data_IF_425508885756
#
_entry.id   IF_425508885756
#
_cell.length_a   1.000
_cell.length_b   1.000
_cell.length_c   1.000
_cell.angle_alpha   90.00
_cell.angle_beta   90.00
_cell.angle_gamma   90.00
#
_symmetry.space_group_name_H-M   'P 1'
#
loop_
_entity.id
_entity.type
_entity.pdbx_description
1 polymer ?
#
# COMPACT_ATOMS: atom_id res chain seq x y z
N UNK A 1 20.22 -35.47 1.05
CA UNK A 1 20.63 -35.09 0.13
C UNK A 1 19.61 -34.36 -0.79
N UNK A 2 20.02 -32.85 -0.52
CA UNK A 2 18.68 -32.14 -1.06
C UNK A 2 18.46 -32.07 -2.71
N UNK A 3 17.49 -32.64 -2.80
CA UNK A 3 16.92 -32.97 -4.29
C UNK A 3 16.44 -31.56 -4.66
N UNK A 4 16.71 -30.83 -5.70
CA UNK A 4 16.16 -29.93 -6.18
C UNK A 4 16.99 -29.66 -7.41
N UNK A 5 16.96 -30.56 -8.72
CA UNK A 5 17.75 -30.38 -9.86
C UNK A 5 16.47 -30.72 -10.57
N UNK A 6 15.94 -28.89 -10.98
CA UNK A 6 14.77 -29.05 -12.25
C UNK A 6 15.53 -28.34 -13.70
N UNK A 7 16.46 -28.61 -14.33
CA UNK A 7 16.38 -28.01 -15.55
C UNK A 7 15.32 -28.19 -16.60
N UNK A 8 14.76 -27.01 -16.46
CA UNK A 8 13.58 -27.00 -17.58
C UNK A 8 14.23 -26.32 -18.92
N UNK A 9 14.32 -26.90 -19.87
CA UNK A 9 14.74 -26.03 -21.12
C UNK A 9 13.40 -26.19 -21.82
N UNK A 10 13.59 -24.57 -22.35
CA UNK A 10 12.44 -24.38 -23.85
C UNK A 10 11.15 -23.93 -22.69
N UNK A 11 10.87 -22.50 -23.18
CA UNK A 11 10.14 -21.66 -22.55
C UNK A 11 10.37 -21.13 -21.06
N UNK A 12 11.05 -20.05 -20.78
CA UNK A 12 10.89 -19.76 -19.61
C UNK A 12 9.73 -19.10 -18.93
N UNK A 13 8.90 -20.06 -18.62
CA UNK A 13 7.63 -19.87 -17.72
C UNK A 13 8.00 -18.67 -16.81
N UNK A 14 8.10 -17.70 -16.43
CA UNK A 14 8.46 -17.21 -15.19
C UNK A 14 7.64 -17.28 -14.33
N UNK A 15 7.89 -18.43 -13.26
CA UNK A 15 7.31 -18.83 -12.45
C UNK A 15 7.08 -17.82 -11.58
N UNK A 16 5.91 -17.35 -11.52
CA UNK A 16 5.35 -16.13 -10.85
C UNK A 16 4.91 -16.65 -9.35
N UNK A 17 5.90 -15.74 -8.81
CA UNK A 17 6.41 -16.07 -7.38
C UNK A 17 5.22 -15.70 -6.34
N UNK A 18 4.67 -16.47 -5.29
CA UNK A 18 3.64 -16.01 -4.55
C UNK A 18 3.68 -14.82 -4.30
N UNK A 19 2.50 -14.48 -3.71
CA UNK A 19 2.65 -13.35 -2.67
C UNK A 19 3.26 -13.10 -1.80
N UNK A 20 3.02 -13.95 -0.57
CA UNK A 20 4.12 -14.11 0.68
C UNK A 20 5.84 -14.58 0.57
N UNK A 21 5.92 -15.23 -0.96
CA UNK A 21 7.36 -15.37 -1.29
C UNK A 21 7.90 -14.18 -1.34
N UNK A 22 7.12 -12.82 -2.21
CA UNK A 22 7.44 -11.98 -2.85
C UNK A 22 7.89 -10.73 -1.33
N UNK A 23 6.60 -10.84 -0.33
CA UNK A 23 7.10 -10.21 1.04
C UNK A 23 8.22 -10.84 1.89
N UNK A 24 8.41 -12.19 2.07
CA UNK A 24 9.60 -12.77 2.23
C UNK A 24 11.23 -11.96 1.55
N UNK A 25 10.62 -12.15 0.63
CA UNK A 25 11.90 -11.34 0.04
C UNK A 25 12.28 -9.57 -0.13
N UNK A 26 11.48 -9.24 0.25
CA UNK A 26 11.36 -7.84 0.53
C UNK A 26 11.66 -7.32 2.03
N UNK A 27 10.70 -8.20 3.14
CA UNK A 27 11.54 -8.61 4.57
C UNK A 27 13.07 -9.07 5.00
N UNK A 28 13.40 -9.98 4.25
CA UNK A 28 15.10 -10.61 3.99
C UNK A 28 15.79 -9.11 3.14
N UNK A 29 15.78 -8.22 2.32
CA UNK A 29 16.29 -7.07 2.29
C UNK A 29 16.43 -6.15 3.32
N UNK A 30 14.89 -5.64 3.54
CA UNK A 30 15.16 -4.91 4.68
C UNK A 30 16.11 -5.68 6.07
N UNK A 31 15.99 -6.79 6.78
CA UNK A 31 16.60 -7.30 7.51
C UNK A 31 17.81 -7.51 7.20
N UNK A 32 18.40 -7.76 5.97
CA UNK A 32 20.36 -7.49 5.59
C UNK A 32 20.91 -6.53 5.99
N UNK A 33 20.17 -5.59 5.63
CA UNK A 33 21.36 -4.10 5.85
C UNK A 33 21.64 -4.16 4.62
N UNK A 34 21.29 -4.70 3.57
CA UNK A 34 21.76 -4.51 1.94
C UNK A 34 22.03 -3.17 1.60
N UNK A 35 23.09 -2.39 1.44
CA UNK A 35 22.86 -1.07 0.80
C UNK A 35 22.60 -0.78 -0.01
N UNK A 36 22.53 -1.48 -1.72
CA UNK A 36 21.93 -1.66 -2.54
C UNK A 36 20.75 -2.84 -3.13
N UNK A 37 19.46 -2.44 -3.35
CA UNK A 37 18.83 -3.61 -4.13
C UNK A 37 19.23 -3.89 -5.42
N UNK A 38 20.13 -3.56 -5.92
CA UNK A 38 20.76 -4.06 -7.07
C UNK A 38 21.77 -5.67 -6.97
N UNK A 39 22.13 -4.94 -5.92
CA UNK A 39 23.47 -6.25 -4.96
C UNK A 39 22.59 -7.56 -4.66
N UNK A 40 21.29 -7.15 -4.13
CA UNK A 40 20.21 -8.19 -3.43
C UNK A 40 19.39 -8.59 -4.91
N UNK A 41 19.02 -8.09 -5.61
CA UNK A 41 18.53 -8.75 -6.89
C UNK A 41 19.29 -9.87 -7.45
N UNK A 42 20.26 -8.81 -8.01
CA UNK A 42 21.45 -10.02 -8.69
C UNK A 42 21.92 -11.51 -7.79
N UNK A 43 22.03 -11.09 -6.57
CA UNK A 43 22.28 -12.87 -5.87
C UNK A 43 21.12 -13.61 -5.88
N UNK A 44 19.65 -13.33 -5.93
CA UNK A 44 18.82 -13.83 -5.75
C UNK A 44 18.05 -14.22 -7.19
N UNK A 45 19.01 -13.41 -8.49
CA UNK A 45 18.78 -13.86 -9.97
C UNK A 45 16.99 -13.32 -9.90
N UNK A 46 16.98 -11.68 -9.54
CA UNK A 46 15.61 -11.35 -9.50
C UNK A 46 15.87 -9.80 -10.51
N UNK A 47 15.36 -9.87 -11.62
CA UNK A 47 15.48 -8.57 -11.76
C UNK A 47 14.69 -6.95 -11.11
N UNK A 48 15.80 -5.82 -11.10
CA UNK A 48 15.47 -4.43 -10.46
C UNK A 48 13.68 -4.28 -10.63
N UNK A 49 13.76 -3.96 -11.95
CA UNK A 49 12.08 -3.29 -11.77
C UNK A 49 11.22 -4.24 -11.14
N UNK A 50 11.21 -5.56 -11.31
CA UNK A 50 10.46 -6.41 -10.39
C UNK A 50 10.75 -6.16 -8.89
N UNK A 51 11.54 -6.36 -8.43
CA UNK A 51 12.07 -5.98 -6.94
C UNK A 51 11.29 -4.81 -6.80
N UNK A 52 11.97 -3.59 -7.40
CA UNK A 52 11.32 -2.25 -7.23
C UNK A 52 9.25 -2.20 -6.93
N UNK A 53 9.07 -3.01 -7.69
CA UNK A 53 7.05 -3.12 -7.80
C UNK A 53 7.08 -3.87 -6.60
N UNK A 54 7.43 -4.45 -5.95
CA UNK A 54 7.07 -5.18 -4.69
C UNK A 54 7.62 -4.67 -3.46
N UNK A 55 8.73 -4.02 -3.41
CA UNK A 55 9.42 -2.75 -2.54
C UNK A 55 8.28 -1.55 -2.51
N UNK A 56 8.02 -1.06 -3.31
CA UNK A 56 6.96 0.21 -3.37
C UNK A 56 6.05 -0.06 -3.35
N UNK A 57 5.11 -1.49 -4.00
CA UNK A 57 3.48 -1.31 -3.60
C UNK A 57 3.08 -1.89 -1.81
N UNK A 58 2.84 -0.40 -1.49
CA UNK A 58 2.02 -0.41 -0.20
C UNK A 58 1.01 -1.30 -0.46
N UNK A 59 1.15 -2.23 0.63
CA UNK A 59 0.14 -3.48 0.55
C UNK A 59 -1.42 -2.21 0.80
N UNK A 60 -2.46 -2.65 -0.13
CA UNK A 60 -4.07 -1.67 -0.01
C UNK A 60 -4.49 -1.80 1.24
N UNK A 61 -4.01 -3.40 1.86
CA UNK A 61 -4.72 -3.55 3.04
C UNK A 61 -4.44 -2.71 4.35
N UNK A 62 -3.67 -1.63 4.23
CA UNK A 62 -3.41 -0.78 5.38
C UNK A 62 -3.61 0.15 5.11
N UNK A 63 -4.52 0.56 4.42
CA UNK A 63 -5.60 2.36 4.32
C UNK A 63 -6.32 2.00 5.94
N UNK A 64 -5.53 2.16 6.73
CA UNK A 64 -6.56 2.43 7.72
C UNK A 64 -7.56 3.80 8.20
N UNK A 65 -8.24 3.02 7.38
CA UNK A 65 -9.82 4.50 7.66
C UNK A 65 -10.10 4.78 8.98
N UNK A 66 -9.45 5.80 9.51
CA UNK A 66 -9.75 6.53 10.77
C UNK A 66 -11.45 6.90 10.43
N UNK A 67 -12.25 6.65 11.08
CA UNK A 67 -13.98 6.57 10.94
C UNK A 67 -13.35 8.12 12.02
N UNK A 68 -13.69 9.60 11.27
CA UNK A 68 -13.95 10.35 12.14
C UNK A 68 -14.98 10.78 12.27
N UNK A 69 -15.54 10.45 13.84
CA UNK A 69 -17.03 11.04 13.87
C UNK A 69 -16.95 12.66 14.43
N UNK A 70 -17.52 13.49 13.24
CA UNK A 70 -18.19 14.63 13.43
C UNK A 70 -18.63 14.56 14.56
N UNK A 71 -18.74 15.30 15.85
CA UNK A 71 -19.99 15.71 16.75
C UNK A 71 -20.86 16.59 15.57
N UNK A 72 -21.96 16.08 15.88
CA UNK A 72 -23.12 17.30 15.51
C UNK A 72 -22.81 18.20 16.03
N UNK A 73 -22.93 20.24 15.75
CA UNK A 73 -23.20 20.83 16.52
C UNK A 73 -24.48 20.63 16.83
N UNK A 74 -24.37 21.04 18.32
CA UNK A 74 -26.00 21.02 19.24
C UNK A 74 -26.65 22.26 18.55
N UNK A 75 -28.22 21.99 18.02
CA UNK A 75 -28.35 22.90 17.58
C UNK A 75 -29.60 24.25 18.29
N UNK A 76 -28.57 25.35 17.64
CA UNK A 76 -28.66 27.23 18.25
C UNK A 76 -30.00 27.32 17.80
N UNK A 77 -31.06 27.73 18.62
CA UNK A 77 -32.25 28.63 17.65
C UNK A 77 -31.72 29.70 17.05
N UNK A 78 -31.98 29.75 15.72
CA UNK A 78 -31.69 30.76 15.31
C UNK A 78 -33.19 31.54 15.46
N UNK A 79 -32.98 32.78 16.37
CA UNK A 79 -34.13 34.08 15.91
C UNK A 79 -34.00 34.84 14.74
N UNK A 80 -35.22 34.75 14.36
CA UNK A 80 -35.41 35.67 12.60
C UNK A 80 -36.13 36.82 13.51
N UNK A 81 -35.34 37.81 13.36
CA UNK A 81 -36.23 39.19 13.26
C UNK A 81 -36.81 39.59 12.03
N UNK A 82 -38.06 39.92 12.12
CA UNK A 82 -38.83 40.32 11.02
C UNK A 82 -38.53 42.09 11.15
N UNK A 83 -38.16 42.86 10.38
CA UNK A 83 -38.77 44.15 10.56
C UNK A 83 -40.25 44.50 10.03
N UNK A 84 -40.13 44.93 11.16
CA UNK A 84 -41.81 45.84 11.40
C UNK A 84 -41.69 46.54 9.81
N UNK A 85 -42.23 46.37 8.98
CA UNK A 85 -42.61 47.52 7.73
C UNK A 85 -43.95 48.33 8.69
N UNK A 86 -43.76 49.79 8.94
CA UNK A 86 -44.94 50.67 9.38
C UNK A 86 -45.57 50.81 7.82
N UNK A 87 -46.51 50.38 7.22
CA UNK A 87 -47.36 51.12 5.83
C UNK A 87 -47.67 52.64 6.73
N UNK A 88 -47.44 53.61 6.21
CA UNK A 88 -47.40 54.64 6.23
C UNK A 88 -48.76 55.09 5.52
N UNK A 89 -50.08 55.56 6.29
CA UNK A 89 -51.00 56.25 5.64
C UNK A 89 -51.06 57.44 4.93
#
# INVERSE_FOLDING_TARGET
MNEQDAVVEGRRVLRRRSVQEREQLVEEFKASGAKSQAAFCEERSIKLTTFKSWFYKKNPREAHLTEVTVAMPEAVPVEVIFPSWSAGE
#
